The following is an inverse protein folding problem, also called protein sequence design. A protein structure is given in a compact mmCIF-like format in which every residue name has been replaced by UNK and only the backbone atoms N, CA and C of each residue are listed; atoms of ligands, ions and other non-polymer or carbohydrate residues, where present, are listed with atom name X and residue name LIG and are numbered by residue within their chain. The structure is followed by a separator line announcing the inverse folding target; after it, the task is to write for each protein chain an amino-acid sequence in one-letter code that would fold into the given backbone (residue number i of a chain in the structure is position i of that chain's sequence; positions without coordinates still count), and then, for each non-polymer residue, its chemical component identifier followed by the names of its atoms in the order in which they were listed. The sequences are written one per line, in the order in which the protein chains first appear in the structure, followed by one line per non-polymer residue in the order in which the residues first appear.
data_IF_476895477862
#
_entry.id   IF_476895477862
#
_cell.length_a   1.000
_cell.length_b   1.000
_cell.length_c   1.000
_cell.angle_alpha   90.00
_cell.angle_beta   90.00
_cell.angle_gamma   90.00
#
_symmetry.space_group_name_H-M   'P 1'
#
loop_
_entity.id
_entity.type
_entity.pdbx_description
1 polymer ?
#
# COMPACT_ATOMS: atom_id res chain seq x y z
N UNK A 1 -45.85 -11.63 20.43
CA UNK A 1 -45.52 -10.62 20.09
C UNK A 1 -45.09 -9.16 21.35
N UNK A 2 -44.01 -8.60 20.75
CA UNK A 2 -43.91 -7.40 21.57
C UNK A 2 -43.36 -7.61 22.69
N UNK A 3 -41.85 -7.07 23.27
CA UNK A 3 -40.89 -6.15 22.92
C UNK A 3 -40.19 -5.33 24.12
N UNK A 4 -39.10 -5.97 23.91
CA UNK A 4 -37.45 -5.38 25.01
C UNK A 4 -37.07 -4.91 23.98
N UNK A 5 -37.28 -3.15 24.05
CA UNK A 5 -36.71 -1.98 24.32
C UNK A 5 -35.92 -1.89 24.82
N UNK A 6 -34.43 -1.78 24.54
CA UNK A 6 -33.01 -1.48 24.91
C UNK A 6 -32.93 -0.05 24.73
N UNK A 7 -33.34 0.94 26.07
CA UNK A 7 -32.53 2.03 25.97
C UNK A 7 -31.08 1.88 26.77
N UNK A 8 -30.43 2.59 26.55
CA UNK A 8 -28.90 3.06 27.52
C UNK A 8 -27.85 2.08 27.95
N UNK A 9 -27.01 2.14 27.38
CA UNK A 9 -26.05 2.51 27.83
C UNK A 9 -25.13 3.52 27.36
N UNK A 10 -25.56 4.47 27.11
CA UNK A 10 -24.34 5.43 27.04
C UNK A 10 -23.88 5.66 28.06
N UNK A 11 -22.73 4.90 28.04
CA UNK A 11 -21.70 5.11 29.53
C UNK A 11 -20.22 5.17 28.94
N UNK A 12 -19.27 6.16 29.03
CA UNK A 12 -18.12 6.90 29.66
C UNK A 12 -17.20 6.20 28.36
N UNK A 13 -16.84 6.39 27.22
CA UNK A 13 -15.47 6.60 26.79
C UNK A 13 -14.42 7.72 27.63
N UNK A 14 -14.23 7.36 28.55
CA UNK A 14 -13.08 8.59 29.16
C UNK A 14 -11.54 8.20 27.79
N UNK A 15 -11.47 9.75 27.51
CA UNK A 15 -10.41 10.35 26.54
C UNK A 15 -9.19 10.17 27.61
N UNK A 16 -8.40 8.91 27.77
CA UNK A 16 -7.19 8.29 28.04
C UNK A 16 -6.04 8.90 27.12
N UNK A 17 -5.39 10.29 27.47
CA UNK A 17 -3.65 10.53 26.47
C UNK A 17 -3.30 9.57 26.45
N UNK A 18 -3.02 8.81 25.12
CA UNK A 18 -1.49 7.71 25.20
C UNK A 18 -0.19 8.71 25.04
N UNK A 19 0.07 9.42 26.03
CA UNK A 19 1.21 9.37 26.42
C UNK A 19 2.02 8.27 27.02
N UNK A 20 2.51 7.24 26.28
CA UNK A 20 3.57 5.82 26.72
C UNK A 20 4.42 6.25 26.12
N UNK A 21 5.51 6.18 26.29
CA UNK A 21 7.32 6.05 26.04
C UNK A 21 7.27 4.75 27.03
N UNK A 22 7.35 3.66 26.15
CA UNK A 22 8.05 2.51 26.97
C UNK A 22 8.94 1.78 25.50
N UNK A 23 10.42 2.16 26.17
CA UNK A 23 11.62 1.37 26.23
C UNK A 23 11.73 0.47 26.47
N UNK A 24 11.82 -0.93 25.48
CA UNK A 24 12.70 -1.95 25.62
C UNK A 24 12.08 -3.25 24.29
N UNK A 25 12.58 -3.37 23.14
CA UNK A 25 12.56 -4.11 22.06
C UNK A 25 13.77 -4.68 21.61
N UNK A 26 15.16 -4.70 21.89
CA UNK A 26 16.24 -4.85 20.81
C UNK A 26 16.67 -6.18 21.10
N UNK A 27 15.95 -7.29 20.06
CA UNK A 27 16.53 -8.04 19.66
C UNK A 27 16.32 -9.00 18.65
N UNK A 28 15.28 -8.14 17.18
CA UNK A 28 14.53 -9.29 16.36
C UNK A 28 14.77 -8.22 15.08
N UNK A 29 16.08 -7.33 14.79
CA UNK A 29 16.14 -6.93 13.34
C UNK A 29 16.95 -6.74 11.88
N UNK A 30 17.32 -8.00 12.19
CA UNK A 30 18.81 -8.35 11.21
C UNK A 30 18.29 -9.20 10.03
N UNK A 31 17.02 -9.89 10.09
CA UNK A 31 16.81 -11.24 9.13
C UNK A 31 15.81 -10.66 8.39
N UNK A 32 14.70 -9.64 8.54
CA UNK A 32 13.45 -9.12 7.58
C UNK A 32 14.28 -8.07 6.80
N UNK A 33 15.10 -7.05 6.86
CA UNK A 33 15.84 -6.32 5.79
C UNK A 33 16.48 -7.41 4.69
N UNK A 34 16.81 -8.07 4.89
CA UNK A 34 18.09 -9.58 3.86
C UNK A 34 16.70 -10.11 2.75
N UNK A 35 15.43 -10.08 3.14
CA UNK A 35 14.67 -10.90 2.61
C UNK A 35 14.05 -9.96 1.53
N UNK A 36 13.72 -8.84 1.62
CA UNK A 36 12.98 -7.66 0.86
C UNK A 36 14.02 -7.24 -0.09
N UNK A 37 15.31 -6.56 0.14
CA UNK A 37 16.25 -6.35 -0.45
C UNK A 37 16.45 -7.44 -1.66
N UNK A 38 16.59 -8.91 -1.15
CA UNK A 38 16.87 -10.36 -2.06
C UNK A 38 15.64 -10.33 -3.11
N UNK A 39 14.71 -9.81 -2.77
CA UNK A 39 13.34 -9.85 -4.04
C UNK A 39 13.48 -8.94 -4.78
N UNK A 40 13.93 -7.74 -3.90
CA UNK A 40 13.99 -6.60 -5.50
C UNK A 40 15.43 -6.95 -6.37
N UNK A 41 16.40 -7.13 -5.69
CA UNK A 41 17.62 -7.83 -6.33
C UNK A 41 17.49 -9.15 -7.18
N UNK A 42 16.14 -10.01 -6.63
CA UNK A 42 15.92 -11.14 -8.21
C UNK A 42 14.96 -10.56 -8.80
N UNK A 43 14.03 -9.37 -9.00
CA UNK A 43 13.15 -9.09 -9.82
C UNK A 43 13.73 -8.19 -10.72
N UNK A 44 15.26 -7.54 -10.32
CA UNK A 44 16.60 -6.80 -11.20
C UNK A 44 16.91 -7.53 -12.34
N UNK A 45 17.36 -8.28 -11.71
CA UNK A 45 18.39 -9.79 -12.45
C UNK A 45 17.10 -10.20 -12.99
N UNK A 46 16.16 -10.74 -13.00
CA UNK A 46 15.42 -11.67 -13.79
C UNK A 46 15.33 -10.58 -15.11
N UNK A 47 14.41 -9.16 -14.56
CA UNK A 47 14.35 -8.66 -15.68
C UNK A 47 15.55 -8.06 -16.74
N UNK A 48 17.07 -7.95 -16.20
CA UNK A 48 18.30 -7.66 -16.96
C UNK A 48 18.39 -8.69 -18.08
N UNK A 49 18.39 -9.94 -17.53
CA UNK A 49 18.70 -11.10 -18.15
C UNK A 49 17.49 -11.87 -19.02
N UNK A 50 16.11 -11.63 -18.79
CA UNK A 50 14.94 -12.34 -19.02
C UNK A 50 14.43 -13.53 -18.58
N UNK A 51 15.57 -14.33 -18.76
CA UNK A 51 14.92 -15.69 -18.39
C UNK A 51 16.37 -16.43 -17.25
N UNK A 52 16.41 -16.37 -15.97
CA UNK A 52 17.11 -17.26 -15.27
C UNK A 52 17.20 -18.50 -14.18
N UNK A 53 18.37 -19.57 -14.35
CA UNK A 53 17.67 -20.73 -13.61
C UNK A 53 18.05 -20.25 -11.95
N UNK A 54 17.42 -20.56 -10.99
CA UNK A 54 17.14 -20.81 -9.84
C UNK A 54 18.09 -21.16 -9.13
N UNK A 55 19.02 -21.99 -9.70
CA UNK A 55 19.86 -22.85 -9.35
C UNK A 55 21.26 -21.45 -9.27
N UNK A 56 21.48 -20.64 -10.45
CA UNK A 56 22.46 -19.07 -10.72
C UNK A 56 21.75 -18.15 -9.77
N UNK A 57 20.58 -17.93 -9.70
CA UNK A 57 20.22 -17.25 -8.42
C UNK A 57 20.77 -17.12 -7.34
N UNK A 58 20.79 -18.38 -6.89
CA UNK A 58 20.95 -18.86 -5.47
C UNK A 58 22.35 -18.91 -5.18
N UNK A 59 23.86 -19.07 -6.30
CA UNK A 59 24.82 -18.30 -5.98
C UNK A 59 24.83 -17.20 -6.08
N UNK A 60 24.23 -16.42 -7.03
CA UNK A 60 24.57 -15.00 -7.16
C UNK A 60 24.30 -14.40 -5.72
N UNK A 61 23.38 -14.65 -5.21
CA UNK A 61 22.49 -14.18 -4.12
C UNK A 61 22.86 -14.82 -2.28
N UNK A 62 23.48 -15.87 -2.97
CA UNK A 62 24.42 -16.72 -1.24
C UNK A 62 23.59 -17.29 -0.57
N UNK A 63 22.22 -17.76 -1.09
CA UNK A 63 21.44 -18.56 -0.56
C UNK A 63 20.56 -19.68 -1.04
N UNK A 64 19.60 -20.45 -0.20
CA UNK A 64 19.00 -21.91 -0.98
C UNK A 64 18.28 -21.68 -1.63
N UNK A 65 18.57 -22.77 -2.91
CA UNK A 65 17.39 -23.04 -3.93
C UNK A 65 16.35 -22.87 -3.53
N UNK A 66 15.86 -23.39 -1.72
CA UNK A 66 14.50 -23.15 -1.39
C UNK A 66 14.04 -22.08 -1.30
N UNK A 67 14.64 -21.10 -0.65
CA UNK A 67 14.94 -19.71 0.01
C UNK A 67 14.54 -18.76 -1.72
N UNK A 68 15.33 -19.07 -2.55
CA UNK A 68 15.04 -18.59 -4.13
C UNK A 68 13.62 -18.97 -4.56
N UNK A 69 12.96 -20.13 -4.59
CA UNK A 69 11.54 -20.96 -4.85
C UNK A 69 10.66 -20.29 -4.43
N UNK A 70 10.51 -19.55 -2.57
CA UNK A 70 9.70 -18.78 -2.17
C UNK A 70 9.76 -17.63 -2.12
N UNK A 71 10.72 -16.92 -2.76
CA UNK A 71 10.90 -15.67 -3.07
C UNK A 71 10.22 -15.53 -4.94
N UNK A 72 10.70 -16.32 -5.54
CA UNK A 72 9.91 -15.94 -6.71
C UNK A 72 8.27 -16.33 -6.69
N UNK A 73 7.95 -17.32 -5.91
CA UNK A 73 6.39 -17.70 -5.70
C UNK A 73 5.51 -16.19 -5.19
N UNK A 74 6.80 -15.48 -4.26
CA UNK A 74 5.99 -14.51 -3.80
C UNK A 74 5.73 -13.46 -4.72
N UNK A 75 6.85 -13.64 -5.76
CA UNK A 75 7.25 -12.35 -6.39
C UNK A 75 5.98 -12.32 -8.01
N UNK A 76 5.56 -13.93 -8.25
CA UNK A 76 4.81 -14.30 -9.25
C UNK A 76 3.59 -13.87 -8.44
N UNK A 77 2.85 -14.23 -7.32
CA UNK A 77 1.83 -14.46 -6.47
C UNK A 77 1.63 -12.28 -6.71
N UNK A 78 2.67 -11.52 -6.41
CA UNK A 78 2.67 -10.29 -6.59
C UNK A 78 2.59 -9.78 -7.63
N UNK A 79 2.39 -10.63 -9.04
CA UNK A 79 2.64 -10.39 -10.50
C UNK A 79 3.87 -9.21 -10.88
N UNK A 80 4.60 -9.59 -10.45
CA UNK A 80 6.05 -9.18 -11.10
C UNK A 80 7.07 -9.76 -12.18
N UNK A 81 6.44 -11.38 -11.76
CA UNK A 81 7.19 -12.37 -12.69
C UNK A 81 6.73 -13.70 -12.92
N UNK A 82 6.50 -14.64 -13.57
CA UNK A 82 5.99 -15.63 -14.61
C UNK A 82 6.89 -16.52 -14.05
N UNK A 83 6.75 -17.78 -13.56
CA UNK A 83 7.40 -18.84 -13.87
C UNK A 83 7.08 -19.66 -15.06
N UNK A 84 8.22 -20.50 -15.83
CA UNK A 84 8.42 -21.48 -16.80
C UNK A 84 8.96 -22.58 -16.01
N UNK A 85 8.71 -23.79 -16.26
CA UNK A 85 8.99 -24.77 -15.38
C UNK A 85 11.40 -25.05 -16.05
N UNK A 86 11.26 -24.91 -15.39
CA UNK A 86 12.85 -24.32 -15.12
C UNK A 86 14.15 -23.22 -15.11
N UNK A 87 12.75 -22.00 -15.82
CA UNK A 87 13.05 -20.64 -15.14
C UNK A 87 11.92 -19.49 -14.90
N UNK A 88 12.27 -18.36 -14.44
CA UNK A 88 11.17 -17.26 -14.88
C UNK A 88 11.37 -16.43 -16.02
N UNK A 89 10.13 -16.29 -17.11
CA UNK A 89 10.53 -15.84 -18.05
C UNK A 89 9.56 -14.47 -18.09
N UNK A 90 10.02 -13.03 -18.18
CA UNK A 90 9.09 -12.00 -18.67
C UNK A 90 8.24 -12.16 -19.68
N UNK A 91 7.03 -12.10 -19.52
CA UNK A 91 5.97 -12.24 -20.33
C UNK A 91 4.82 -11.51 -20.80
N UNK A 92 4.91 -10.38 -21.59
CA UNK A 92 4.31 -9.72 -22.59
C UNK A 92 3.28 -10.74 -22.69
N UNK A 93 1.68 -11.33 -22.53
CA UNK A 93 1.03 -11.99 -23.40
C UNK A 93 -0.79 -11.45 -23.17
N UNK A 94 -0.92 -11.61 -24.53
CA UNK A 94 -2.30 -11.58 -25.03
C UNK A 94 -3.10 -13.63 -24.34
N UNK A 95 -4.47 -13.70 -24.80
CA UNK A 95 -4.81 -14.63 -24.36
C UNK A 95 -5.55 -15.17 -23.27
N UNK A 96 -6.95 -14.85 -23.18
CA UNK A 96 -8.28 -15.28 -21.77
C UNK A 96 -8.45 -16.34 -21.99
N UNK A 97 -9.58 -17.41 -21.56
CA UNK A 97 -10.50 -16.68 -20.74
C UNK A 97 -10.83 -17.38 -19.33
N UNK A 98 -10.91 -16.52 -18.34
CA UNK A 98 -12.13 -16.73 -17.46
C UNK A 98 -12.68 -15.56 -16.47
N UNK A 99 -13.92 -15.37 -16.92
CA UNK A 99 -14.62 -14.24 -16.74
C UNK A 99 -14.41 -13.80 -15.33
N UNK A 100 -13.81 -12.37 -15.29
CA UNK A 100 -14.89 -11.39 -13.98
C UNK A 100 -14.23 -10.29 -15.24
N UNK A 101 -14.99 -8.88 -15.17
CA UNK A 101 -15.54 -8.00 -15.55
C UNK A 101 -14.22 -7.31 -16.28
N UNK A 102 -14.27 -7.19 -17.50
CA UNK A 102 -13.14 -6.22 -17.96
C UNK A 102 -12.97 -4.87 -17.60
N UNK A 103 -12.35 -4.67 -16.95
CA UNK A 103 -11.49 -3.33 -17.27
C UNK A 103 -10.58 -3.56 -18.15
N UNK A 104 -11.04 -2.71 -19.09
CA UNK A 104 -10.06 -3.40 -20.62
C UNK A 104 -8.39 -3.12 -19.95
N UNK A 105 -7.52 -3.80 -20.61
CA UNK A 105 -6.32 -4.20 -20.58
C UNK A 105 -5.62 -2.55 -20.99
N UNK A 106 -5.54 -1.50 -20.48
CA UNK A 106 -4.72 -0.17 -20.63
C UNK A 106 -3.19 -0.96 -20.73
N UNK A 107 -2.75 -1.08 -21.33
CA UNK A 107 -1.12 -1.66 -21.27
C UNK A 107 -0.82 -0.73 -20.83
N UNK A 108 -1.04 0.11 -19.63
CA UNK A 108 -0.16 1.04 -18.79
C UNK A 108 1.05 0.75 -18.42
N UNK A 109 2.32 1.00 -18.52
CA UNK A 109 3.45 0.35 -18.46
C UNK A 109 3.95 0.31 -16.97
N UNK A 110 3.94 -0.74 -16.41
CA UNK A 110 4.21 -0.94 -15.41
C UNK A 110 5.23 -0.65 -14.60
N UNK A 111 6.30 -0.71 -15.58
CA UNK A 111 7.42 0.26 -15.31
C UNK A 111 7.45 1.65 -15.31
N UNK A 112 6.96 3.02 -16.05
CA UNK A 112 6.06 3.48 -16.06
C UNK A 112 5.47 4.19 -14.28
N UNK A 113 4.74 3.37 -14.07
CA UNK A 113 3.91 3.24 -12.83
C UNK A 113 5.21 2.76 -11.38
N UNK A 114 6.24 2.59 -11.80
CA UNK A 114 6.90 2.11 -10.90
C UNK A 114 8.49 3.25 -10.79
N UNK A 115 8.41 3.27 -11.75
CA UNK A 115 9.24 5.00 -11.49
C UNK A 115 8.55 5.94 -11.28
N UNK A 116 7.30 6.10 -10.94
CA UNK A 116 6.44 7.13 -10.53
C UNK A 116 6.67 7.54 -8.94
N UNK A 117 6.02 5.80 -8.89
CA UNK A 117 5.99 5.69 -7.13
C UNK A 117 7.34 5.99 -6.96
N UNK A 118 8.26 5.20 -7.38
CA UNK A 118 9.58 5.96 -6.66
C UNK A 118 9.57 7.32 -6.84
N UNK A 119 9.44 7.95 -7.58
CA UNK A 119 9.70 9.54 -8.08
C UNK A 119 8.61 10.30 -6.68
N UNK A 120 7.91 9.46 -6.47
CA UNK A 120 6.71 10.02 -5.20
C UNK A 120 7.16 9.84 -3.83
N UNK A 121 7.93 8.67 -4.24
CA UNK A 121 8.25 8.11 -2.45
C UNK A 121 9.66 9.04 -1.85
N UNK A 122 10.67 9.54 -3.61
CA UNK A 122 11.59 10.68 -3.33
C UNK A 122 11.25 12.18 -2.96
N UNK A 123 10.07 12.31 -2.36
CA UNK A 123 9.82 13.79 -2.56
C UNK A 123 8.92 13.74 -0.66
N UNK A 124 8.73 12.30 -0.05
CA UNK A 124 8.39 12.44 0.95
C UNK A 124 9.16 12.64 1.70
N UNK A 125 9.31 13.40 3.16
CA UNK A 125 10.50 13.69 4.18
C UNK A 125 9.89 12.09 5.04
N UNK A 126 10.36 11.62 5.95
CA UNK A 126 10.46 10.57 7.25
C UNK A 126 9.95 11.22 8.54
N UNK A 127 10.25 12.44 9.20
CA UNK A 127 8.83 12.94 9.77
C UNK A 127 7.54 13.21 9.32
N UNK A 128 7.25 12.92 7.95
CA UNK A 128 5.69 13.16 7.35
C UNK A 128 4.75 12.60 8.12
N UNK A 129 3.56 13.40 8.15
CA UNK A 129 2.21 13.01 8.14
C UNK A 129 2.01 12.42 6.93
N UNK A 130 1.46 11.33 6.41
CA UNK A 130 1.15 11.17 4.57
C UNK A 130 -0.04 10.30 5.32
N UNK A 131 -1.26 11.09 4.27
CA UNK A 131 -2.49 10.88 4.22
C UNK A 131 -2.13 10.13 2.97
N UNK A 132 -2.27 8.67 1.99
CA UNK A 132 -2.61 7.86 1.04
C UNK A 132 -3.80 7.47 0.98
N UNK A 133 -4.63 8.21 -0.14
CA UNK A 133 -5.62 7.37 -0.68
C UNK A 133 -5.72 6.07 -0.91
N UNK A 134 -6.69 6.05 -1.77
CA UNK A 134 -7.32 4.87 -2.68
C UNK A 134 -6.41 4.67 -4.11
N UNK A 135 -6.03 3.29 -4.50
CA UNK A 135 -5.32 3.13 -5.86
C UNK A 135 -4.71 1.94 -6.14
N UNK A 136 -4.33 1.14 -7.13
CA UNK A 136 -3.13 0.61 -7.75
C UNK A 136 -1.79 1.14 -7.53
N UNK A 137 -1.82 2.44 -7.90
CA UNK A 137 -0.77 3.31 -8.31
C UNK A 137 -0.23 4.01 -7.21
N UNK A 138 -0.89 4.44 -5.91
CA UNK A 138 -0.14 4.77 -4.77
C UNK A 138 -0.22 3.18 -3.61
N UNK A 139 -0.63 2.68 -3.92
CA UNK A 139 -0.07 1.14 -3.20
C UNK A 139 0.84 0.33 -4.04
N UNK A 140 1.34 1.09 -5.17
CA UNK A 140 3.22 1.20 -5.48
C UNK A 140 4.25 1.65 -5.03
N UNK A 141 3.44 2.77 -3.61
CA UNK A 141 4.37 3.81 -3.66
C UNK A 141 5.09 3.26 -1.66
N UNK A 142 4.37 2.01 -1.40
CA UNK A 142 4.47 1.85 -0.04
C UNK A 142 5.67 1.62 0.32
N UNK A 143 5.83 0.43 -1.10
CA UNK A 143 7.65 -0.12 -0.86
C UNK A 143 8.54 0.64 -1.06
N UNK A 144 8.70 1.68 -1.28
CA UNK A 144 9.77 3.01 -1.59
C UNK A 144 10.06 3.48 -0.16
N UNK A 145 8.87 3.90 0.73
CA UNK A 145 8.92 4.06 1.93
C UNK A 145 9.59 3.35 3.38
N UNK A 146 10.05 2.19 2.45
CA UNK A 146 10.83 1.29 3.59
C UNK A 146 12.38 1.90 4.10
N UNK A 147 11.92 2.37 5.17
CA UNK A 147 13.19 3.35 5.66
C UNK A 147 13.22 4.53 6.11
N UNK A 148 11.87 4.33 6.16
CA UNK A 148 11.18 6.10 6.87
C UNK A 148 10.58 5.36 8.38
N UNK A 149 10.97 5.76 9.30
CA UNK A 149 11.43 5.37 10.89
C UNK A 149 10.16 6.22 11.30
N UNK A 150 10.41 7.35 10.95
CA UNK A 150 9.15 8.49 11.59
C UNK A 150 7.70 8.51 10.80
N UNK A 151 7.81 8.29 9.91
CA UNK A 151 6.72 8.42 9.01
C UNK A 151 5.56 8.03 9.60
N UNK A 152 4.48 8.87 9.35
CA UNK A 152 3.14 8.43 10.14
C UNK A 152 2.04 8.19 8.58
N UNK A 153 2.06 6.94 8.48
CA UNK A 153 0.29 7.02 7.20
C UNK A 153 -0.24 6.78 7.11
N UNK A 154 -1.58 7.50 6.79
CA UNK A 154 -2.72 7.32 7.32
C UNK A 154 -3.37 6.66 5.93
N UNK A 155 -4.08 6.09 6.03
CA UNK A 155 -4.80 4.78 5.37
C UNK A 155 -6.39 5.26 5.01
N UNK A 156 -7.02 4.23 4.13
CA UNK A 156 -8.82 4.52 3.94
C UNK A 156 -8.65 3.46 2.84
N UNK A 157 -7.61 2.93 2.65
CA UNK A 157 -7.47 1.42 1.54
C UNK A 157 -7.17 0.28 1.86
N UNK A 158 -8.12 -0.67 2.20
CA UNK A 158 -7.55 -2.17 3.04
C UNK A 158 -6.58 -2.31 2.39
N UNK A 159 -6.68 -2.49 0.91
CA UNK A 159 -5.63 -2.62 0.46
C UNK A 159 -4.10 -2.35 0.39
N UNK A 160 -4.06 -1.66 1.04
CA UNK A 160 -2.95 -0.78 1.37
C UNK A 160 -2.48 -1.50 2.43
N UNK A 161 -3.09 -1.77 3.41
CA UNK A 161 -2.59 -2.41 5.08
C UNK A 161 -1.49 -3.83 5.30
N UNK A 162 -2.04 -4.53 4.44
CA UNK A 162 -0.66 -5.55 4.24
C UNK A 162 0.75 -5.53 4.03
N UNK A 163 0.86 -4.03 2.72
CA UNK A 163 1.83 -3.77 2.67
C UNK A 163 2.77 -2.53 3.08
N UNK A 164 1.66 -2.08 4.39
CA UNK A 164 1.97 -1.17 5.04
C UNK A 164 2.75 -1.59 6.59
N UNK A 165 1.97 -2.83 6.43
CA UNK A 165 2.62 -3.39 7.59
C UNK A 165 3.78 -4.37 7.42
N UNK A 166 4.38 -4.66 6.40
CA UNK A 166 5.28 -5.34 5.97
C UNK A 166 6.63 -4.22 5.51
N UNK A 167 6.57 -2.97 5.47
CA UNK A 167 7.69 -2.05 4.81
C UNK A 167 7.13 -0.77 5.68
N UNK A 168 6.81 -0.56 6.35
CA UNK A 168 7.27 0.62 7.38
C UNK A 168 7.36 -0.05 8.65
N UNK A 169 8.40 1.22 9.01
CA UNK A 169 8.93 1.10 10.42
C UNK A 169 8.11 2.03 11.69
N UNK A 170 7.31 2.95 10.69
CA UNK A 170 6.90 4.37 11.32
C UNK A 170 5.15 3.47 11.92
N UNK A 171 4.36 4.59 12.05
CA UNK A 171 3.21 4.47 12.41
C UNK A 171 2.21 4.42 11.25
N UNK A 172 1.18 3.10 11.23
CA UNK A 172 0.55 2.87 10.07
C UNK A 172 -0.82 2.59 10.64
N UNK A 173 -1.68 4.06 10.51
CA UNK A 173 -3.37 4.24 10.86
C UNK A 173 -3.96 3.74 9.79
N UNK A 174 -4.78 3.25 10.15
CA UNK A 174 -6.42 2.82 9.10
C UNK A 174 -7.26 3.59 9.50
N UNK A 175 -7.81 4.86 8.91
CA UNK A 175 -8.59 5.34 9.30
C UNK A 175 -10.28 4.56 9.52
N UNK A 176 -10.79 4.57 10.97
CA UNK A 176 -12.21 3.52 10.63
C UNK A 176 -13.40 4.11 10.24
N UNK A 177 -14.25 3.43 9.76
CA UNK A 177 -15.75 4.19 9.58
C UNK A 177 -16.18 3.01 9.17
N UNK A 178 -17.03 3.67 8.02
CA UNK A 178 -17.95 2.33 7.04
C UNK A 178 -16.94 2.22 5.89
N UNK A 179 -17.13 0.43 5.69
CA UNK A 179 -16.71 0.05 4.38
C UNK A 179 -17.57 0.07 3.52
N UNK A 180 -17.30 0.82 2.24
CA UNK A 180 -17.81 0.92 0.82
C UNK A 180 -17.80 -0.20 -0.25
N UNK A 181 -19.09 -0.12 -0.84
CA UNK A 181 -19.59 -1.44 -1.21
C UNK A 181 -18.46 -2.14 -2.24
N UNK A 182 -17.40 -1.38 -2.67
CA UNK A 182 -16.49 -2.27 -3.11
C UNK A 182 -15.58 -3.52 -2.13
N UNK A 183 -15.89 -3.11 -0.80
CA UNK A 183 -15.28 -4.30 0.08
C UNK A 183 -13.70 -3.72 0.54
N UNK A 184 -13.01 -2.23 0.22
CA UNK A 184 -11.66 -2.53 0.44
C UNK A 184 -11.50 -0.75 1.21
N UNK A 185 -12.76 0.02 0.26
CA UNK A 185 -12.13 1.48 1.37
C UNK A 185 -13.20 1.82 2.51
N UNK A 186 -12.59 2.83 2.94
CA UNK A 186 -13.30 2.75 3.97
C UNK A 186 -13.64 4.59 4.12
N UNK A 187 -14.81 5.01 4.33
CA UNK A 187 -15.52 6.24 4.13
C UNK A 187 -16.73 6.87 5.33
N UNK A 188 -16.88 7.68 5.28
CA UNK A 188 -17.91 8.31 6.32
C UNK A 188 -17.47 9.28 7.18
N UNK A 189 -18.36 9.41 7.81
CA UNK A 189 -18.10 10.57 8.83
C UNK A 189 -17.36 10.37 10.03
N UNK A 190 -17.02 8.99 10.05
CA UNK A 190 -16.75 8.22 11.03
C UNK A 190 -14.92 8.29 10.59
N UNK A 191 -14.72 8.14 9.53
CA UNK A 191 -13.56 8.34 8.45
C UNK A 191 -12.94 9.78 8.54
N UNK A 192 -14.15 11.06 8.12
CA UNK A 192 -13.63 12.17 8.69
C UNK A 192 -13.34 12.29 9.87
N UNK A 193 -14.03 12.17 10.99
CA UNK A 193 -13.71 12.32 12.03
C UNK A 193 -12.04 11.83 12.91
N UNK A 194 -12.33 10.67 11.85
CA UNK A 194 -11.09 10.16 12.41
C UNK A 194 -9.79 10.67 11.95
N UNK A 195 -9.76 11.57 10.56
CA UNK A 195 -8.79 12.32 9.83
C UNK A 195 -8.81 13.78 10.40
N UNK A 196 -9.76 13.78 11.19
CA UNK A 196 -10.00 15.24 11.90
C UNK A 196 -8.90 15.37 13.02
N UNK A 197 -8.42 13.88 13.49
CA UNK A 197 -7.39 13.98 14.70
C UNK A 197 -5.98 13.71 13.91
N UNK A 198 -6.05 13.84 12.69
CA UNK A 198 -4.70 14.07 12.66
C UNK A 198 -4.62 15.44 11.69
N UNK A 199 -2.78 16.04 11.41
CA UNK A 199 -2.83 17.34 10.36
C UNK A 199 -1.78 16.35 9.42
N UNK A 200 -2.55 15.69 8.44
CA UNK A 200 -1.41 15.23 7.09
C UNK A 200 -0.49 16.74 6.98
N UNK A 201 0.26 15.90 6.48
CA UNK A 201 1.58 17.19 6.02
C UNK A 201 1.49 16.91 4.45
N UNK A 202 1.27 15.93 3.79
CA UNK A 202 0.60 15.74 2.41
C UNK A 202 -0.09 14.97 2.43
N UNK A 203 -0.97 14.91 1.32
CA UNK A 203 -2.03 14.17 0.64
C UNK A 203 -1.41 13.29 -0.74
N UNK A 204 -1.25 12.28 -1.00
CA UNK A 204 -1.14 11.87 -2.16
C UNK A 204 -2.82 10.93 -2.26
N UNK A 205 -3.34 11.27 -3.48
CA UNK A 205 -4.81 10.98 -4.43
C UNK A 205 -4.72 10.76 -5.42
N UNK A 206 -4.99 9.54 -5.92
CA UNK A 206 -5.27 9.42 -7.64
C UNK A 206 -5.99 9.97 -8.02
N UNK A 207 -6.63 10.80 -9.01
CA UNK A 207 -7.55 11.30 -9.71
C UNK A 207 -7.32 10.97 -11.32
N UNK A 208 -8.99 10.61 -11.53
CA UNK A 208 -9.17 10.63 -13.18
C UNK A 208 -9.09 11.43 -14.09
N UNK A 209 -9.09 12.64 -13.16
CA UNK A 209 -8.99 14.21 -14.11
C UNK A 209 -8.91 15.60 -13.22
N UNK A 210 -7.89 16.64 -13.90
CA UNK A 210 -7.75 17.66 -13.02
C UNK A 210 -8.25 19.16 -14.48
N UNK A 211 -9.51 19.71 -13.83
CA UNK A 211 -9.82 20.04 -14.70
C UNK A 211 -9.03 21.55 -14.40
N UNK A 212 -8.86 22.58 -15.47
CA UNK A 212 -8.13 23.92 -15.69
C UNK A 212 -8.62 24.47 -14.47
N UNK A 213 -9.53 24.52 -13.96
CA UNK A 213 -9.97 25.23 -12.17
C UNK A 213 -9.68 24.47 -11.06
N UNK A 214 -8.52 23.67 -11.68
CA UNK A 214 -8.48 22.93 -10.40
C UNK A 214 -8.97 21.77 -9.89
N UNK A 215 -10.40 21.29 -10.32
CA UNK A 215 -11.08 20.46 -9.89
C UNK A 215 -10.91 19.37 -10.20
N UNK A 216 -10.88 18.74 -9.31
CA UNK A 216 -10.30 16.92 -8.99
C UNK A 216 -11.52 16.19 -9.21
N UNK A 217 -11.56 15.31 -10.48
CA UNK A 217 -12.50 13.81 -10.31
C UNK A 217 -11.74 13.03 -10.01
N UNK A 218 -12.63 12.41 -9.03
CA UNK A 218 -12.50 11.19 -8.30
C UNK A 218 -13.70 9.90 -8.82
N UNK A 219 -13.06 8.45 -9.09
CA UNK A 219 -14.12 7.60 -9.71
C UNK A 219 -15.47 7.56 -8.70
N UNK A 220 -14.93 7.34 -7.21
CA UNK A 220 -15.96 7.24 -6.51
C UNK A 220 -16.47 8.46 -5.33
N UNK A 221 -18.13 8.89 -5.51
CA UNK A 221 -18.01 9.99 -5.30
C UNK A 221 -17.76 10.03 -3.23
N UNK A 222 -18.20 8.58 -3.05
CA UNK A 222 -18.32 8.29 -1.52
C UNK A 222 -16.96 8.68 -0.91
N UNK A 223 -15.80 8.63 -1.24
CA UNK A 223 -14.31 8.76 -1.01
C UNK A 223 -14.22 10.36 -1.26
N UNK A 224 -15.18 11.03 -1.78
CA UNK A 224 -14.60 12.45 -2.61
C UNK A 224 -14.45 13.02 -1.64
N UNK A 225 -15.49 13.11 -0.22
CA UNK A 225 -15.62 14.07 1.35
C UNK A 225 -14.19 13.67 1.73
N UNK A 226 -13.45 12.20 2.00
CA UNK A 226 -12.77 12.66 2.33
C UNK A 226 -11.29 12.60 1.94
N UNK A 227 -11.39 12.64 0.83
CA UNK A 227 -9.92 12.62 0.00
C UNK A 227 -10.02 14.59 -0.18
N UNK A 228 -10.64 15.08 -0.23
CA UNK A 228 -11.17 16.79 -0.10
C UNK A 228 -10.39 17.28 1.46
N UNK A 229 -11.14 16.55 2.14
CA UNK A 229 -10.63 17.29 2.98
C UNK A 229 -9.15 16.70 4.07
N UNK A 230 -8.60 15.24 3.39
CA UNK A 230 -7.46 14.97 3.51
C UNK A 230 -6.73 16.19 2.78
N UNK A 231 -6.88 16.66 1.42
CA UNK A 231 -6.01 17.66 0.47
C UNK A 231 -6.31 19.35 1.35
N UNK A 232 -7.13 19.60 1.99
CA UNK A 232 -7.57 20.98 2.61
C UNK A 232 -6.73 20.93 3.65
N UNK A 233 -6.35 19.38 4.69
CA UNK A 233 -5.40 19.51 6.01
C UNK A 233 -4.23 19.61 5.33
N UNK A 234 -3.91 19.19 4.40
CA UNK A 234 -2.19 18.79 3.92
C UNK A 234 -1.74 20.41 3.10
N UNK A 235 -2.62 21.46 3.05
CA UNK A 235 -2.23 22.55 2.24
C UNK A 235 -1.97 23.86 3.26
N UNK A 236 -2.44 23.75 4.69
CA UNK A 236 -2.44 24.61 6.01
C UNK A 236 -1.07 24.73 7.03
#
# INVERSE_FOLDING_TARGET
MDGLTFDNVAGKFKNESYSGRNKKAQHCGKTVNSLLKRRLDIAEIVRKNGEIKVDDLAEMLAVSGVTIRNDLNYLEQQGYLKRSFGGAIYTSQAGTPVALVQEAPVVTDKALETEMARQIAAQIEDSETLFLGQGSILRKVIPFLAGYDELCLLLNDLAHVPLAQEFLNGETVLLGGVLGSSGKIVEGDLALSALGHYRPSRALIAVDHIAEDGTLSVRQEASARLLSEACRKARG
#
